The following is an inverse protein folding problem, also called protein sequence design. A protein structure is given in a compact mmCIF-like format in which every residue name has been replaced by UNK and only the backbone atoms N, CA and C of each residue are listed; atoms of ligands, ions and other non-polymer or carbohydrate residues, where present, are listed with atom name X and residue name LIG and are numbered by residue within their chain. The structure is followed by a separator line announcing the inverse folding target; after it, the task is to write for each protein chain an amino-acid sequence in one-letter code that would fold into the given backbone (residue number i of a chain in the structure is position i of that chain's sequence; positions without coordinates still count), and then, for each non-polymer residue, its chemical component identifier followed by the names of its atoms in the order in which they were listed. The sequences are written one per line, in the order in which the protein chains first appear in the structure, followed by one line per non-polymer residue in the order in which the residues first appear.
data_IF_600518252501
#
_entry.id   IF_600518252501
#
_cell.length_a   1.000
_cell.length_b   1.000
_cell.length_c   1.000
_cell.angle_alpha   90.00
_cell.angle_beta   90.00
_cell.angle_gamma   90.00
#
_symmetry.space_group_name_H-M   'P 1'
#
loop_
_entity.id
_entity.type
_entity.pdbx_description
1 polymer ?
#
# COMPACT_ATOMS: atom_id res chain seq x y z
N UNK A 1 -29.86 -23.29 24.17
CA UNK A 1 -30.84 -23.80 23.13
C UNK A 1 -30.90 -22.36 22.33
N UNK A 2 -30.38 -21.71 21.33
CA UNK A 2 -29.77 -22.75 20.34
C UNK A 2 -30.04 -22.18 18.78
N UNK A 3 -29.49 -22.23 18.23
CA UNK A 3 -29.88 -21.73 16.79
C UNK A 3 -30.42 -20.17 16.59
N UNK A 4 -29.48 -19.27 15.67
CA UNK A 4 -28.42 -19.43 14.56
C UNK A 4 -29.20 -19.49 12.98
N UNK A 5 -28.73 -18.75 12.30
CA UNK A 5 -28.21 -18.60 11.01
C UNK A 5 -29.63 -18.66 9.82
N UNK A 6 -30.08 -17.24 9.35
CA UNK A 6 -29.19 -17.15 7.44
C UNK A 6 -30.00 -16.37 7.04
N UNK A 7 -29.20 -15.52 7.02
CA UNK A 7 -28.83 -13.84 5.66
C UNK A 7 -28.90 -14.53 4.50
N UNK A 8 -29.70 -15.45 3.58
CA UNK A 8 -29.44 -15.58 2.37
C UNK A 8 -29.20 -13.74 1.95
N UNK A 9 -27.92 -13.49 1.11
CA UNK A 9 -27.77 -12.68 0.44
C UNK A 9 -28.21 -13.20 -1.09
N UNK A 10 -29.40 -12.80 -1.75
CA UNK A 10 -29.69 -12.92 -3.10
C UNK A 10 -28.98 -11.98 -3.88
N UNK A 11 -28.27 -12.68 -4.65
CA UNK A 11 -27.46 -12.66 -5.85
C UNK A 11 -28.10 -11.46 -7.15
N UNK A 12 -27.77 -9.91 -6.87
CA UNK A 12 -28.00 -9.44 -8.14
C UNK A 12 -27.46 -9.71 -9.39
N UNK A 13 -27.05 -10.49 -10.37
CA UNK A 13 -26.03 -10.94 -11.21
C UNK A 13 -25.99 -9.13 -12.59
N UNK A 14 -26.44 -8.28 -12.47
CA UNK A 14 -26.03 -7.33 -12.96
C UNK A 14 -24.70 -6.20 -12.40
N UNK A 15 -24.38 -6.27 -11.71
CA UNK A 15 -23.29 -5.70 -10.29
C UNK A 15 -22.38 -5.60 -11.37
N UNK A 16 -21.91 -5.10 -12.30
CA UNK A 16 -20.48 -4.94 -13.24
C UNK A 16 -19.89 -4.13 -12.14
N UNK A 17 -18.60 -4.58 -12.50
CA UNK A 17 -17.61 -3.70 -11.01
C UNK A 17 -16.64 -3.05 -12.00
N UNK A 18 -15.56 -2.34 -11.78
CA UNK A 18 -14.96 -1.80 -12.42
C UNK A 18 -14.02 -3.00 -12.78
N UNK A 19 -13.08 -2.95 -13.94
CA UNK A 19 -13.19 -2.22 -14.92
C UNK A 19 -14.53 -3.00 -15.65
N UNK A 20 -15.14 -1.71 -16.58
CA UNK A 20 -16.36 -1.45 -17.06
C UNK A 20 -16.10 -1.92 -18.34
N UNK A 21 -14.93 -1.46 -18.65
CA UNK A 21 -14.87 -1.70 -20.58
C UNK A 21 -13.55 -3.37 -20.75
N UNK A 22 -13.50 -3.78 -19.40
CA UNK A 22 -13.38 -5.33 -20.18
C UNK A 22 -15.00 -5.93 -19.81
N UNK A 23 -14.34 -7.28 -20.50
CA UNK A 23 -15.35 -8.62 -20.35
C UNK A 23 -15.24 -9.29 -18.84
N UNK A 24 -16.79 -9.03 -18.48
CA UNK A 24 -17.02 -9.63 -17.48
C UNK A 24 -17.75 -11.51 -17.26
N UNK A 25 -17.18 -11.93 -18.64
CA UNK A 25 -17.33 -13.25 -19.27
C UNK A 25 -16.72 -14.30 -18.41
N UNK A 26 -16.71 -15.23 -17.01
CA UNK A 26 -16.43 -16.05 -16.43
C UNK A 26 -15.87 -17.00 -16.90
N UNK A 27 -14.74 -16.94 -17.90
CA UNK A 27 -14.37 -18.10 -18.11
C UNK A 27 -13.03 -19.06 -17.97
N UNK A 28 -12.52 -18.22 -16.83
CA UNK A 28 -11.27 -18.12 -16.91
C UNK A 28 -11.09 -19.13 -15.15
N UNK A 29 -10.36 -20.23 -15.18
CA UNK A 29 -9.86 -20.97 -14.00
C UNK A 29 -9.14 -20.20 -13.17
N UNK A 30 -8.93 -20.76 -11.64
CA UNK A 30 -8.26 -19.72 -10.69
C UNK A 30 -6.02 -19.81 -11.34
N UNK A 31 -5.96 -20.90 -11.77
CA UNK A 31 -4.59 -21.73 -12.19
C UNK A 31 -4.34 -20.62 -13.77
N UNK A 32 -5.70 -20.33 -14.26
CA UNK A 32 -4.99 -19.56 -15.75
C UNK A 32 -5.03 -18.03 -15.42
N UNK A 33 -5.76 -17.33 -14.22
CA UNK A 33 -5.48 -16.01 -13.85
C UNK A 33 -4.35 -15.98 -13.17
N UNK A 34 -3.91 -16.97 -12.32
CA UNK A 34 -2.39 -17.46 -11.62
C UNK A 34 -1.50 -16.70 -13.01
N UNK A 35 -1.16 -18.00 -13.50
CA UNK A 35 -0.55 -17.86 -15.01
C UNK A 35 -0.50 -16.70 -15.76
N UNK A 36 -1.58 -16.09 -16.17
CA UNK A 36 -1.32 -14.68 -16.65
C UNK A 36 -0.68 -13.51 -15.85
N UNK A 37 -1.24 -13.47 -14.79
CA UNK A 37 -0.57 -12.72 -13.77
C UNK A 37 1.44 -12.70 -13.30
N UNK A 38 1.70 -14.15 -13.62
CA UNK A 38 2.93 -14.31 -13.04
C UNK A 38 3.87 -13.72 -13.72
N UNK A 39 3.53 -12.95 -14.81
CA UNK A 39 5.04 -12.18 -15.37
C UNK A 39 4.95 -11.10 -15.12
N UNK A 40 4.32 -10.02 -14.72
CA UNK A 40 4.55 -9.25 -13.51
C UNK A 40 4.56 -9.67 -12.08
N UNK A 41 4.01 -10.53 -11.41
CA UNK A 41 3.99 -11.12 -10.25
C UNK A 41 4.46 -12.40 -9.83
N UNK A 42 5.78 -12.84 -10.18
CA UNK A 42 6.34 -13.89 -10.31
C UNK A 42 6.01 -14.82 -8.56
N UNK A 43 5.75 -14.29 -7.53
CA UNK A 43 5.51 -14.48 -6.27
C UNK A 43 3.96 -14.73 -6.45
N UNK A 44 3.34 -14.37 -7.34
CA UNK A 44 1.76 -14.93 -7.39
C UNK A 44 1.35 -16.02 -6.41
N UNK A 45 0.69 -16.69 -5.65
CA UNK A 45 0.41 -17.86 -5.67
C UNK A 45 -1.17 -18.31 -5.55
N UNK A 46 -2.10 -18.87 -5.74
CA UNK A 46 -3.23 -19.45 -6.07
C UNK A 46 -3.85 -19.16 -4.25
N UNK A 47 -3.27 -19.20 -3.47
CA UNK A 47 -3.61 -18.76 -2.01
C UNK A 47 -3.90 -17.55 -1.49
N UNK A 48 -3.12 -17.02 -2.11
CA UNK A 48 -3.15 -15.53 -2.34
C UNK A 48 -4.19 -15.35 -3.18
N UNK A 49 -4.59 -15.39 -4.36
CA UNK A 49 -5.89 -15.19 -5.35
C UNK A 49 -7.13 -15.22 -4.39
N UNK A 50 -7.22 -17.18 -3.77
CA UNK A 50 -8.18 -16.96 -2.76
C UNK A 50 -8.47 -16.40 -1.44
N UNK A 51 -7.26 -15.96 -1.02
CA UNK A 51 -7.73 -14.81 0.30
C UNK A 51 -8.21 -13.53 -0.25
N UNK A 52 -8.00 -12.49 -1.06
CA UNK A 52 -8.29 -12.01 -1.64
C UNK A 52 -9.73 -12.11 -2.10
N UNK A 53 -10.26 -12.85 -2.17
CA UNK A 53 -11.83 -13.26 -2.80
C UNK A 53 -12.37 -13.39 -1.01
N UNK A 54 -11.96 -13.65 -0.65
CA UNK A 54 -12.62 -14.15 0.78
C UNK A 54 -12.63 -13.34 1.44
N UNK A 55 -12.33 -11.73 1.43
CA UNK A 55 -12.22 -10.21 1.96
C UNK A 55 -13.22 -9.64 0.82
N UNK A 56 -13.51 -9.97 0.03
CA UNK A 56 -14.22 -9.85 -1.20
C UNK A 56 -14.21 -8.32 -1.82
N UNK A 57 -12.34 -8.94 -2.11
CA UNK A 57 -12.20 -7.67 -3.00
C UNK A 57 -11.94 -8.35 -4.31
N UNK A 58 -12.39 -9.40 -4.96
CA UNK A 58 -12.31 -9.76 -6.29
C UNK A 58 -14.06 -10.82 -6.10
N UNK A 59 -15.00 -10.38 -6.88
CA UNK A 59 -16.04 -11.53 -6.90
C UNK A 59 -16.11 -12.44 -7.54
N UNK A 60 -15.37 -13.77 -8.18
CA UNK A 60 -15.81 -14.84 -9.04
C UNK A 60 -16.62 -15.28 -8.89
N UNK A 61 -17.51 -15.80 -10.51
CA UNK A 61 -18.87 -15.92 -10.49
C UNK A 61 -18.64 -17.99 -10.39
N UNK A 62 -19.46 -18.13 -9.32
CA UNK A 62 -19.69 -19.66 -8.99
C UNK A 62 -20.67 -20.57 -9.71
N UNK A 63 -19.71 -21.73 -10.33
CA UNK A 63 -20.70 -22.61 -11.28
C UNK A 63 -21.41 -23.27 -10.29
N UNK A 64 -23.24 -23.81 -11.07
CA UNK A 64 -23.30 -25.09 -10.78
C UNK A 64 -22.87 -26.09 -9.84
N UNK A 65 -21.69 -26.44 -10.26
CA UNK A 65 -21.06 -27.41 -9.63
C UNK A 65 -20.12 -26.61 -8.63
N UNK A 66 -20.40 -25.31 -8.08
CA UNK A 66 -19.09 -25.01 -6.72
C UNK A 66 -17.92 -24.37 -7.57
N UNK A 67 -17.49 -24.54 -8.89
CA UNK A 67 -16.37 -23.95 -9.15
C UNK A 67 -15.99 -22.21 -9.68
N UNK A 68 -14.76 -21.96 -9.27
CA UNK A 68 -14.46 -20.54 -9.47
C UNK A 68 -14.25 -20.42 -10.78
N UNK A 69 -15.03 -19.69 -11.70
CA UNK A 69 -14.79 -18.97 -12.55
C UNK A 69 -14.52 -17.38 -12.54
N UNK A 70 -13.53 -16.69 -13.01
CA UNK A 70 -13.06 -15.56 -12.74
C UNK A 70 -13.12 -14.90 -14.75
N UNK A 71 -13.30 -14.03 -14.46
CA UNK A 71 -13.66 -12.81 -16.14
C UNK A 71 -12.07 -12.56 -16.37
N UNK A 72 -12.53 -11.61 -17.75
CA UNK A 72 -11.21 -10.93 -17.58
C UNK A 72 -11.22 -9.42 -17.12
N UNK A 73 -12.41 -8.99 -16.80
CA UNK A 73 -12.15 -8.03 -15.55
C UNK A 73 -11.83 -8.13 -14.01
N UNK A 74 -12.13 -9.69 -13.81
CA UNK A 74 -11.21 -10.05 -12.64
C UNK A 74 -10.17 -10.17 -12.39
N UNK A 75 -9.50 -10.67 -13.38
CA UNK A 75 -7.94 -10.26 -13.54
C UNK A 75 -7.28 -9.14 -13.42
N UNK A 76 -7.79 -8.41 -14.06
CA UNK A 76 -7.21 -6.69 -14.32
C UNK A 76 -7.59 -6.18 -12.82
N UNK A 77 -8.82 -6.51 -11.92
CA UNK A 77 -8.72 -6.05 -10.92
C UNK A 77 -7.60 -7.14 -9.67
N UNK A 78 -7.52 -7.63 -9.73
CA UNK A 78 -6.42 -8.34 -9.27
C UNK A 78 -4.74 -7.56 -9.26
N UNK A 79 -5.26 -7.35 -10.77
CA UNK A 79 -3.66 -6.46 -11.30
C UNK A 79 -3.66 -5.44 -10.00
N UNK A 80 -4.33 -4.66 -10.62
CA UNK A 80 -4.88 -3.59 -9.78
C UNK A 80 -4.55 -3.68 -8.18
N UNK A 81 -5.22 -4.19 -7.62
CA UNK A 81 -4.86 -5.14 -5.97
C UNK A 81 -3.31 -5.14 -6.01
N UNK A 82 -2.71 -6.06 -6.68
CA UNK A 82 -1.33 -6.31 -6.81
C UNK A 82 -0.22 -5.22 -6.98
N UNK A 83 -0.79 -4.48 -8.08
CA UNK A 83 0.39 -3.25 -8.06
C UNK A 83 -0.18 -1.97 -6.86
N UNK A 84 -1.18 -1.79 -6.23
CA UNK A 84 -0.91 -1.52 -5.37
C UNK A 84 -0.42 -1.61 -3.83
N UNK A 85 0.00 -2.98 -3.97
CA UNK A 85 0.55 -3.76 -2.75
C UNK A 85 1.94 -3.76 -3.17
N UNK A 86 2.55 -3.98 -4.49
CA UNK A 86 3.54 -3.63 -4.50
C UNK A 86 4.35 -2.50 -4.32
N UNK A 87 3.96 -1.41 -5.22
CA UNK A 87 4.37 -0.32 -5.22
C UNK A 87 4.07 0.74 -4.67
N UNK A 88 2.66 0.53 -4.30
CA UNK A 88 2.70 2.03 -3.01
C UNK A 88 2.15 0.87 -1.71
N UNK A 89 2.50 -0.25 -0.96
CA UNK A 89 2.27 -0.78 -0.06
C UNK A 89 0.85 -0.55 0.81
N UNK A 90 -0.06 -0.65 -0.12
CA UNK A 90 -1.38 0.14 -0.18
C UNK A 90 -1.88 -0.86 1.20
N UNK A 91 -2.39 -1.01 2.53
CA UNK A 91 -3.61 -2.15 2.90
C UNK A 91 -4.51 -2.71 2.28
N UNK A 92 -5.09 -3.88 2.69
CA UNK A 92 -6.19 -4.27 1.45
C UNK A 92 -7.42 -3.63 1.70
N UNK A 93 -7.75 -3.30 2.93
CA UNK A 93 -8.98 -2.50 3.32
C UNK A 93 -9.41 -1.04 2.38
N UNK A 94 -8.26 -0.52 2.46
CA UNK A 94 -7.90 0.86 1.50
C UNK A 94 -7.81 0.74 -0.03
N UNK A 95 -7.21 -0.02 -0.18
CA UNK A 95 -7.32 -0.82 -1.52
C UNK A 95 -9.12 -1.11 -1.93
N UNK A 96 -9.75 -1.59 -0.94
CA UNK A 96 -10.76 -2.42 -1.11
C UNK A 96 -12.25 -0.80 -0.98
N UNK A 97 -11.58 0.16 -0.47
CA UNK A 97 -12.37 1.83 -0.33
C UNK A 97 -11.87 2.50 -1.87
N UNK A 98 -10.90 2.37 -2.54
CA UNK A 98 -10.48 2.60 -3.64
C UNK A 98 -11.19 1.80 -5.10
N UNK A 99 -11.50 0.58 -4.80
CA UNK A 99 -12.09 -0.50 -5.85
C UNK A 99 -13.99 -0.07 -5.22
N UNK A 100 -14.39 0.36 -4.57
CA UNK A 100 -15.84 0.90 -4.35
C UNK A 100 -16.00 2.30 -5.33
N UNK A 101 -14.84 2.91 -5.08
CA UNK A 101 -15.24 4.00 -5.40
C UNK A 101 -15.25 3.78 -6.79
N UNK A 102 -13.82 3.21 -7.58
CA UNK A 102 -14.01 3.14 -9.32
C UNK A 102 -15.17 2.22 -9.92
N UNK A 103 -16.32 1.13 -8.64
CA UNK A 103 -17.44 0.25 -8.66
C UNK A 103 -18.75 1.34 -9.14
N UNK A 104 -18.13 2.55 -7.67
CA UNK A 104 -19.64 3.20 -8.45
C UNK A 104 -19.66 4.48 -9.29
N UNK A 105 -18.39 4.10 -10.45
CA UNK A 105 -18.84 5.08 -11.48
C UNK A 105 -18.42 7.10 -11.38
N UNK A 106 -17.99 6.88 -10.09
CA UNK A 106 -17.11 7.86 -9.87
C UNK A 106 -16.17 8.56 -10.59
N UNK A 107 -15.91 7.80 -11.62
CA UNK A 107 -14.48 8.18 -12.39
C UNK A 107 -15.41 9.45 -13.34
N UNK A 108 -16.02 10.90 -12.64
CA UNK A 108 -15.17 11.97 -13.09
C UNK A 108 -14.37 12.86 -13.41
N UNK A 109 -13.43 12.59 -14.19
CA UNK A 109 -12.43 13.84 -14.48
C UNK A 109 -11.53 13.40 -13.66
N UNK A 110 -10.55 12.66 -13.29
CA UNK A 110 -9.52 12.25 -12.39
C UNK A 110 -9.15 11.32 -11.19
N UNK A 111 -9.59 10.03 -12.11
CA UNK A 111 -9.39 8.96 -11.29
C UNK A 111 -9.66 7.75 -12.01
N UNK A 112 -8.93 6.52 -12.26
CA UNK A 112 -8.46 5.37 -13.48
C UNK A 112 -8.89 4.41 -13.34
N UNK A 113 -9.88 4.73 -14.44
CA UNK A 113 -10.27 3.51 -15.10
C UNK A 113 -9.38 3.76 -16.86
N UNK A 114 -9.13 4.63 -17.10
CA UNK A 114 -8.55 4.98 -18.39
C UNK A 114 -6.90 5.15 -18.28
N UNK A 115 -6.25 4.34 -17.67
CA UNK A 115 -4.54 5.12 -17.48
C UNK A 115 -3.85 3.57 -18.00
N UNK A 116 -3.94 3.17 -19.03
CA UNK A 116 -2.59 2.21 -19.72
C UNK A 116 -1.42 3.45 -19.36
N UNK A 117 -0.45 2.76 -18.76
CA UNK A 117 1.09 3.74 -18.65
C UNK A 117 0.68 5.06 -18.52
N UNK A 118 0.32 5.51 -17.40
CA UNK A 118 1.05 6.95 -16.46
C UNK A 118 1.39 6.88 -15.27
N UNK A 119 2.72 6.73 -14.90
CA UNK A 119 3.21 6.83 -13.61
C UNK A 119 2.37 7.37 -12.38
N UNK A 120 1.75 6.76 -11.73
CA UNK A 120 1.10 7.21 -10.47
C UNK A 120 1.61 7.69 -9.43
N UNK A 121 1.93 9.46 -9.65
CA UNK A 121 2.37 9.98 -8.54
C UNK A 121 1.22 11.45 -8.01
N UNK A 122 0.20 10.91 -8.30
CA UNK A 122 -1.12 11.68 -8.38
C UNK A 122 -1.96 11.68 -7.07
N UNK A 123 -1.42 11.46 -6.14
CA UNK A 123 -1.57 12.18 -4.83
C UNK A 123 -0.18 13.45 -5.05
N UNK A 124 -0.27 14.62 -4.93
CA UNK A 124 0.53 15.65 -5.11
C UNK A 124 1.68 15.50 -4.08
N UNK A 125 2.66 14.41 -4.33
CA UNK A 125 3.87 13.94 -3.08
C UNK A 125 4.44 15.49 -3.11
N UNK A 126 4.45 16.02 -1.89
CA UNK A 126 5.17 17.43 -1.92
C UNK A 126 6.76 17.04 -2.33
N UNK A 127 7.08 17.55 -3.67
CA UNK A 127 8.46 17.86 -3.78
C UNK A 127 8.92 17.14 -2.53
N UNK A 128 10.82 16.66 -2.79
CA UNK A 128 11.34 17.18 -1.39
C UNK A 128 12.10 18.46 -1.25
N UNK A 129 11.85 18.49 -0.02
CA UNK A 129 11.86 19.53 0.18
C UNK A 129 11.35 20.65 0.70
N UNK A 130 9.78 20.20 0.07
CA UNK A 130 8.11 21.15 0.51
C UNK A 130 8.47 20.70 2.03
N UNK A 131 7.68 21.99 2.77
CA UNK A 131 7.59 22.18 3.57
C UNK A 131 6.04 22.13 4.43
N UNK A 132 5.16 21.73 5.04
CA UNK A 132 4.10 21.59 5.08
C UNK A 132 3.38 21.79 6.47
N UNK A 133 2.14 23.12 7.04
CA UNK A 133 1.63 22.99 7.60
C UNK A 133 1.03 21.77 8.09
N UNK A 134 0.61 21.65 9.44
CA UNK A 134 -0.51 20.30 9.99
C UNK A 134 -1.66 20.05 9.30
N UNK A 135 -2.24 21.13 9.02
CA UNK A 135 -3.30 21.39 8.25
C UNK A 135 -3.03 20.83 6.90
N UNK A 136 -2.23 21.18 6.57
CA UNK A 136 -2.03 20.64 4.87
C UNK A 136 -1.88 19.22 4.87
N UNK A 137 -1.06 18.98 6.04
CA UNK A 137 -0.57 17.39 6.05
C UNK A 137 -2.48 17.04 6.24
N UNK A 138 -3.00 17.01 6.83
CA UNK A 138 -4.67 16.45 7.94
C UNK A 138 -5.60 16.69 5.98
N UNK A 139 -5.52 17.31 5.24
CA UNK A 139 -5.96 17.39 4.41
C UNK A 139 -5.54 16.84 3.05
N UNK A 140 -4.33 16.42 2.85
CA UNK A 140 -3.87 15.65 2.49
C UNK A 140 -3.72 13.55 2.62
N UNK A 141 -4.09 13.24 3.84
CA UNK A 141 -3.97 12.09 4.77
C UNK A 141 -5.44 11.91 5.26
N UNK A 142 -6.72 12.82 4.96
CA UNK A 142 -7.63 12.81 5.58
C UNK A 142 -7.45 12.45 6.94
N UNK A 143 -6.50 12.60 8.05
CA UNK A 143 -6.32 12.44 9.20
C UNK A 143 -6.24 13.99 10.30
N UNK A 144 -6.91 13.80 11.03
CA UNK A 144 -7.10 15.01 12.14
C UNK A 144 -5.92 15.42 12.58
N UNK A 145 -5.93 16.86 12.97
CA UNK A 145 -4.86 17.76 12.77
C UNK A 145 -4.16 17.01 14.67
N UNK A 146 -5.14 16.97 15.50
CA UNK A 146 -4.91 16.37 16.23
C UNK A 146 -3.99 15.48 16.72
N UNK A 147 -4.54 14.37 15.91
CA UNK A 147 -3.42 13.03 15.77
C UNK A 147 -2.02 13.73 15.21
N UNK A 148 -2.08 13.87 14.28
CA UNK A 148 -0.92 14.89 13.59
C UNK A 148 0.00 15.22 14.92
N UNK A 149 -0.73 16.00 15.51
CA UNK A 149 0.16 16.61 16.36
C UNK A 149 0.43 15.75 17.66
N UNK A 150 -0.03 14.55 18.11
CA UNK A 150 0.27 13.47 19.02
C UNK A 150 1.22 12.69 18.20
N UNK A 151 1.20 12.57 16.60
CA UNK A 151 2.27 11.91 15.97
C UNK A 151 3.53 12.97 16.14
N UNK A 152 3.87 13.95 16.02
CA UNK A 152 4.38 15.20 15.89
C UNK A 152 5.23 15.39 17.40
N UNK A 153 4.37 15.04 18.62
CA UNK A 153 4.46 15.27 19.98
C UNK A 153 5.74 14.02 20.34
N UNK A 154 5.10 12.69 19.92
CA UNK A 154 6.13 11.45 20.25
C UNK A 154 7.00 11.29 19.25
N UNK A 155 7.82 12.66 18.31
CA UNK A 155 8.58 12.16 17.99
C UNK A 155 8.61 11.35 16.15
N UNK A 156 7.21 10.86 15.70
CA UNK A 156 7.04 10.21 14.67
C UNK A 156 7.70 10.30 13.67
N UNK A 157 6.90 12.14 13.68
CA UNK A 157 7.05 13.31 12.76
C UNK A 157 8.39 14.11 13.10
N UNK A 158 8.65 14.71 12.04
CA UNK A 158 10.11 16.01 12.19
C UNK A 158 9.37 16.87 11.67
N UNK A 159 9.43 18.07 13.23
CA UNK A 159 8.81 19.52 13.24
C UNK A 159 10.07 20.32 12.98
N UNK A 160 10.11 21.13 11.98
CA UNK A 160 11.02 22.25 12.25
C UNK A 160 10.51 23.25 13.40
N UNK A 161 11.76 24.24 13.54
CA UNK A 161 11.75 25.14 14.81
C UNK A 161 10.47 26.48 14.17
N UNK A 162 9.65 26.19 12.83
CA UNK A 162 8.61 27.22 12.51
C UNK A 162 7.16 26.15 13.02
N UNK A 163 7.15 24.82 13.24
CA UNK A 163 6.03 24.10 13.34
C UNK A 163 5.45 23.86 11.62
N UNK A 164 6.48 23.10 11.13
CA UNK A 164 6.53 22.75 9.72
C UNK A 164 6.83 21.24 10.01
N UNK A 165 6.12 20.63 8.98
CA UNK A 165 6.59 19.01 8.83
C UNK A 165 7.47 19.21 7.02
N UNK A 166 8.02 18.23 7.33
CA UNK A 166 8.67 17.58 5.68
C UNK A 166 7.32 16.72 4.57
N UNK A 167 7.79 16.64 3.37
CA UNK A 167 7.12 16.37 2.29
C UNK A 167 6.74 14.42 2.65
N UNK A 168 7.82 13.94 3.32
CA UNK A 168 7.48 12.75 4.03
C UNK A 168 6.66 12.57 4.69
N UNK A 169 6.40 13.79 5.77
CA UNK A 169 5.43 13.44 6.68
C UNK A 169 3.81 12.93 6.28
N UNK A 170 3.68 13.21 4.87
CA UNK A 170 2.14 13.01 4.58
C UNK A 170 2.06 11.21 4.58
N UNK A 171 3.26 10.67 4.56
CA UNK A 171 3.55 9.03 4.18
C UNK A 171 3.80 8.38 5.47
N UNK A 172 4.37 9.34 6.14
CA UNK A 172 4.47 8.77 7.31
C UNK A 172 3.42 8.51 8.43
N UNK A 173 2.61 9.80 8.47
CA UNK A 173 0.98 9.81 9.16
C UNK A 173 -0.10 8.88 8.31
N UNK A 174 0.11 8.63 6.98
CA UNK A 174 -0.97 7.61 6.47
C UNK A 174 -0.77 6.26 7.34
N UNK A 175 0.68 6.16 6.86
CA UNK A 175 0.79 4.26 7.21
C UNK A 175 0.64 4.69 8.89
N UNK A 176 1.01 5.44 9.95
CA UNK A 176 1.26 5.71 11.25
C UNK A 176 -0.56 5.25 11.30
N UNK A 177 -1.38 5.72 10.51
CA UNK A 177 -3.10 5.44 11.03
C UNK A 177 -3.48 4.24 10.61
N UNK A 178 -2.97 3.93 9.16
CA UNK A 178 -3.07 2.03 9.03
C UNK A 178 -2.84 1.33 10.13
N UNK A 179 -1.55 1.72 10.46
CA UNK A 179 -1.37 0.27 11.81
C UNK A 179 -2.07 0.60 12.92
N UNK A 180 -2.44 2.06 13.27
CA UNK A 180 -3.53 2.26 14.01
C UNK A 180 -4.73 1.81 14.17
N UNK A 181 -5.24 1.71 12.87
CA UNK A 181 -6.82 0.93 12.72
C UNK A 181 -6.68 -0.57 12.75
N UNK A 182 -5.21 -0.94 12.60
CA UNK A 182 -5.05 -2.78 12.67
C UNK A 182 -5.29 -2.81 14.20
N UNK A 183 -5.33 -1.63 15.13
CA UNK A 183 -5.47 -2.26 16.46
C UNK A 183 -3.82 -2.30 17.35
N UNK A 184 -2.45 -1.82 16.17
CA UNK A 184 -1.47 -1.28 16.61
C UNK A 184 -1.02 -0.11 17.65
N UNK A 185 -0.52 0.02 19.01
CA UNK A 185 -0.51 1.16 19.26
C UNK A 185 0.84 1.91 18.71
N UNK A 186 0.87 3.10 19.27
CA UNK A 186 1.75 4.47 19.06
C UNK A 186 3.28 3.63 19.65
N UNK A 187 3.16 2.67 20.16
CA UNK A 187 4.68 2.34 21.01
C UNK A 187 5.16 1.02 19.57
N UNK A 188 4.56 0.46 18.99
CA UNK A 188 4.62 -0.24 17.55
C UNK A 188 6.03 0.90 16.73
N UNK A 189 4.22 1.83 16.42
CA UNK A 189 5.05 2.83 15.10
C UNK A 189 6.49 3.41 16.08
N UNK A 190 6.48 3.55 17.14
CA UNK A 190 7.49 4.62 17.76
C UNK A 190 9.00 3.19 17.81
N UNK A 191 8.53 1.78 17.59
CA UNK A 191 9.96 0.63 17.89
C UNK A 191 10.22 1.21 16.25
N UNK A 192 9.31 0.89 15.07
CA UNK A 192 9.79 1.14 13.85
C UNK A 192 10.74 2.39 13.37
N UNK A 193 10.17 3.70 13.89
CA UNK A 193 10.69 4.69 13.70
C UNK A 193 11.70 5.00 14.06
N UNK A 194 12.52 4.06 15.60
CA UNK A 194 13.58 4.56 16.53
C UNK A 194 14.62 3.39 15.42
N UNK A 195 14.41 2.28 14.78
CA UNK A 195 14.77 1.27 13.84
C UNK A 195 15.02 1.69 12.42
N UNK A 196 14.04 2.73 11.85
CA UNK A 196 14.21 3.50 10.76
C UNK A 196 15.68 4.80 11.47
N UNK A 197 15.60 5.46 12.23
CA UNK A 197 16.65 6.44 12.78
C UNK A 197 17.91 5.85 12.69
N UNK A 198 18.66 4.16 13.25
CA UNK A 198 19.03 3.65 12.98
C UNK A 198 20.33 3.36 12.32
N UNK A 199 18.95 2.64 11.27
CA UNK A 199 19.72 2.73 10.36
C UNK A 199 20.05 3.78 8.92
N UNK A 200 19.47 4.69 8.93
CA UNK A 200 19.89 6.01 8.99
C UNK A 200 21.26 6.30 9.18
N UNK A 201 21.43 6.55 10.57
CA UNK A 201 22.21 6.54 11.10
C UNK A 201 23.75 6.00 11.15
N UNK A 202 23.38 4.35 10.68
CA UNK A 202 24.45 3.78 9.94
C UNK A 202 24.85 3.63 8.36
N UNK A 203 24.27 3.78 7.70
CA UNK A 203 24.19 4.49 6.39
C UNK A 203 24.83 5.70 6.34
N UNK A 204 24.66 6.77 7.11
CA UNK A 204 25.15 8.05 6.73
C UNK A 204 26.49 7.96 7.56
N UNK A 205 26.89 7.41 8.62
CA UNK A 205 28.24 6.77 8.85
C UNK A 205 29.09 6.44 8.10
N UNK A 206 28.83 5.16 7.38
CA UNK A 206 29.35 4.56 6.03
C UNK A 206 29.42 5.54 4.98
N UNK A 207 28.85 6.27 4.87
CA UNK A 207 29.28 7.28 3.98
C UNK A 207 30.02 8.82 4.06
N UNK A 208 30.51 8.67 5.62
CA UNK A 208 31.04 10.09 6.41
C UNK A 208 32.05 10.39 5.36
N UNK A 209 33.18 9.77 5.04
CA UNK A 209 33.87 9.84 4.28
C UNK A 209 34.25 10.61 2.77
N UNK A 210 33.30 10.18 2.35
CA UNK A 210 33.23 10.42 0.72
C UNK A 210 32.13 11.96 1.09
N UNK A 211 31.38 12.49 2.14
CA UNK A 211 30.65 13.26 2.99
C UNK A 211 31.61 14.84 3.10
N UNK A 212 33.04 13.92 3.85
CA UNK A 212 33.65 15.07 4.14
C UNK A 212 34.13 16.02 3.09
N UNK A 213 34.60 14.91 1.79
CA UNK A 213 34.90 15.78 0.63
C UNK A 213 34.66 17.17 0.32
N UNK A 214 33.27 17.65 0.65
CA UNK A 214 32.28 18.70 0.70
C UNK A 214 32.28 18.90 -1.08
N UNK A 215 32.39 18.02 -2.15
CA UNK A 215 32.32 18.11 -3.47
C UNK A 215 30.77 18.10 -3.80
N UNK A 216 30.14 18.53 -4.95
CA UNK A 216 28.81 18.57 -5.26
C UNK A 216 29.06 16.77 -5.92
N UNK A 217 30.10 16.30 -6.61
CA UNK A 217 29.77 15.08 -6.97
C UNK A 217 30.14 14.14 -6.45
N UNK A 218 30.60 14.20 -5.21
CA UNK A 218 30.77 13.31 -4.04
C UNK A 218 29.87 13.24 -3.20
N UNK A 219 28.67 14.82 -3.13
CA UNK A 219 27.56 14.60 -2.18
C UNK A 219 26.41 13.99 -3.21
N UNK A 220 26.75 13.71 -4.63
CA UNK A 220 25.67 13.00 -5.44
C UNK A 220 25.78 11.34 -5.46
N UNK A 221 27.19 11.26 -5.09
CA UNK A 221 27.54 9.91 -5.65
C UNK A 221 27.30 9.41 -3.72
N UNK A 222 27.35 9.83 -2.84
CA UNK A 222 26.97 9.32 -1.34
C UNK A 222 25.27 9.44 -1.44
N UNK A 223 24.89 10.20 -1.81
CA UNK A 223 23.39 10.49 -2.01
C UNK A 223 22.85 8.83 -2.62
N UNK A 224 23.04 8.30 -4.25
CA UNK A 224 23.02 7.93 -5.23
C UNK A 224 23.37 5.78 -4.13
N UNK A 225 24.69 6.40 -3.41
CA UNK A 225 24.87 4.85 -2.69
C UNK A 225 24.29 4.90 -1.38
N UNK A 226 23.58 5.81 -0.94
CA UNK A 226 22.84 5.81 0.20
C UNK A 226 21.63 5.70 0.17
N UNK A 227 20.60 5.36 -1.33
CA UNK A 227 19.41 5.29 -1.66
C UNK A 227 19.47 3.26 -1.94
N UNK A 228 20.65 2.93 -2.42
CA UNK A 228 21.11 1.88 -3.06
C UNK A 228 20.95 0.97 -1.26
N UNK A 229 21.96 1.64 -0.58
CA UNK A 229 22.06 0.54 0.57
C UNK A 229 20.52 1.06 1.44
N UNK A 230 19.76 2.08 1.16
CA UNK A 230 18.39 2.26 2.58
C UNK A 230 17.27 0.81 1.51
N UNK A 231 17.69 0.93 -0.17
CA UNK A 231 16.95 -0.32 -0.74
C UNK A 231 16.86 -1.80 -0.58
N UNK A 232 18.19 -1.85 -0.28
CA UNK A 232 18.65 -3.63 0.53
C UNK A 232 18.32 -3.24 1.84
N UNK A 233 18.64 -2.26 2.98
CA UNK A 233 17.77 -2.51 4.18
C UNK A 233 16.63 -3.17 4.56
N UNK A 234 15.60 -2.37 3.63
CA UNK A 234 14.65 -2.62 3.08
C UNK A 234 14.09 -4.13 2.75
N UNK A 235 14.67 -4.05 1.88
CA UNK A 235 14.57 -6.06 1.31
C UNK A 235 14.84 -7.01 2.32
N UNK A 236 15.85 -6.24 3.21
CA UNK A 236 16.46 -7.87 4.39
C UNK A 236 15.81 -7.08 5.61
N UNK A 237 15.10 -6.25 5.86
CA UNK A 237 14.04 -5.82 6.75
C UNK A 237 12.38 -6.96 6.41
N UNK A 238 12.23 -6.65 5.62
CA UNK A 238 10.75 -7.45 5.02
C UNK A 238 10.89 -9.01 4.63
N UNK A 239 12.28 -9.69 4.78
CA UNK A 239 12.61 -10.79 4.58
C UNK A 239 12.56 -11.51 5.86
N UNK A 240 13.58 -10.46 7.00
CA UNK A 240 13.44 -11.15 8.24
C UNK A 240 11.76 -10.88 8.93
N UNK A 241 11.41 -9.63 8.08
CA UNK A 241 9.26 -9.92 9.19
C UNK A 241 9.07 -10.87 9.06
N UNK A 242 8.63 -11.31 8.14
CA UNK A 242 8.28 -12.62 7.24
C UNK A 242 8.61 -13.96 8.01
N UNK A 243 9.88 -13.72 7.92
CA UNK A 243 10.82 -15.10 8.51
C UNK A 243 10.22 -15.13 10.38
N UNK A 244 10.38 -13.91 11.07
CA UNK A 244 9.94 -14.07 12.46
C UNK A 244 8.59 -14.13 12.77
N UNK A 245 7.73 -13.86 11.55
CA UNK A 245 5.75 -14.08 11.62
C UNK A 245 5.78 -15.48 11.66
N UNK A 246 6.29 -16.20 10.61
CA UNK A 246 6.34 -17.46 10.24
C UNK A 246 6.46 -18.52 11.20
N UNK A 247 7.73 -18.30 12.10
CA UNK A 247 8.11 -18.59 13.54
C UNK A 247 7.68 -18.34 14.28
N UNK A 248 6.67 -17.33 14.79
CA UNK A 248 5.64 -17.03 16.19
C UNK A 248 4.56 -17.49 16.07
N UNK A 249 4.13 -18.20 14.61
CA UNK A 249 2.77 -19.04 14.07
C UNK A 249 2.85 -20.00 14.26
N UNK A 250 3.99 -20.81 14.12
CA UNK A 250 4.24 -22.32 14.19
C UNK A 250 4.33 -22.66 15.60
#
# INVERSE_FOLDING_TARGET
MGEATQHLHSHDPEQVSWPFDVSHEPTLKIGEVKEILSAEFPMLNVSKIRYLENIDLVIPHRTSSNQRLFSRADVERLRFILTEQRDRYLPLSQIGELLSQLDSGRAGEGHPGRMRAVEHDDVPRPKPGTRLTKAEVSELTGVPVEDIEELARLGVVEVDPRGRLTSHAVDIVRYSQMITDLGLDLRNIRAVKNSAHNHATMITTSLAAQLAKQSPVARERAFAQGNEMSALVVKLYQALLVENIEVELD
#
